data_IF_705848836694
#
_entry.id   IF_705848836694
#
_cell.length_a   1.000
_cell.length_b   1.000
_cell.length_c   1.000
_cell.angle_alpha   90.00
_cell.angle_beta   90.00
_cell.angle_gamma   90.00
#
_symmetry.space_group_name_H-M   'P 1'
#
loop_
_entity.id
_entity.type
_entity.pdbx_description
1 polymer ?
#
# COMPACT_ATOMS: atom_id res chain seq x y z
N UNK A 1 25.04 -31.93 -4.08
CA UNK A 1 24.33 -30.36 -4.55
C UNK A 1 23.19 -31.06 -4.41
N UNK A 2 22.04 -30.65 -3.64
CA UNK A 2 20.66 -31.12 -3.52
C UNK A 2 20.00 -29.56 -4.79
N UNK A 3 19.38 -30.09 -5.73
CA UNK A 3 18.86 -29.50 -6.57
C UNK A 3 17.46 -29.06 -6.19
N UNK A 4 16.92 -28.12 -5.66
CA UNK A 4 15.84 -27.57 -5.34
C UNK A 4 14.54 -28.30 -6.81
N UNK A 5 13.75 -28.81 -6.26
CA UNK A 5 12.78 -29.30 -7.36
C UNK A 5 11.70 -27.95 -8.19
N UNK A 6 12.06 -27.32 -9.00
CA UNK A 6 11.52 -26.56 -9.54
C UNK A 6 10.29 -26.53 -10.01
N UNK A 7 9.22 -27.44 -9.04
CA UNK A 7 7.68 -26.99 -9.46
C UNK A 7 7.26 -26.54 -10.70
N UNK A 8 6.85 -27.26 -11.54
CA UNK A 8 6.25 -27.18 -12.82
C UNK A 8 4.92 -26.42 -12.71
N UNK A 9 5.16 -25.19 -13.47
CA UNK A 9 4.12 -24.24 -13.56
C UNK A 9 3.38 -24.73 -14.60
N UNK A 10 1.93 -24.70 -14.01
CA UNK A 10 0.72 -25.39 -14.99
C UNK A 10 0.00 -24.48 -15.36
N UNK A 11 -0.01 -23.42 -15.23
CA UNK A 11 -0.78 -21.99 -16.07
C UNK A 11 0.32 -20.83 -16.51
N UNK A 12 1.23 -20.79 -17.46
CA UNK A 12 1.88 -20.09 -17.94
C UNK A 12 1.63 -18.58 -17.81
N UNK A 13 0.00 -18.21 -17.58
CA UNK A 13 -0.77 -17.31 -17.83
C UNK A 13 -0.73 -16.42 -16.45
N UNK A 14 -0.95 -17.10 -15.22
CA UNK A 14 -1.27 -16.44 -13.90
C UNK A 14 -0.46 -17.11 -13.23
N UNK A 15 0.87 -17.90 -13.58
CA UNK A 15 2.07 -18.87 -13.11
C UNK A 15 1.37 -19.77 -11.69
N UNK A 16 0.18 -20.21 -12.10
CA UNK A 16 -0.54 -20.87 -10.81
C UNK A 16 -1.10 -19.61 -9.65
N UNK A 17 -1.03 -18.87 -9.94
CA UNK A 17 -1.65 -17.89 -9.41
C UNK A 17 -3.34 -17.55 -9.48
N UNK A 18 -3.77 -18.75 -9.98
CA UNK A 18 -5.41 -18.32 -10.33
C UNK A 18 -6.17 -16.75 -11.10
N UNK A 19 -5.36 -15.83 -10.48
CA UNK A 19 -5.29 -14.40 -11.34
C UNK A 19 -5.32 -13.36 -12.54
N UNK A 20 -5.31 -12.82 -12.64
CA UNK A 20 -4.07 -12.23 -13.95
C UNK A 20 -4.70 -10.51 -13.05
N UNK A 21 -3.11 -9.63 -13.42
CA UNK A 21 -3.31 -8.51 -12.97
C UNK A 21 -3.47 -7.77 -14.37
N UNK A 22 -3.92 -6.65 -14.07
CA UNK A 22 -3.92 -5.55 -15.48
C UNK A 22 -3.98 -4.24 -15.07
N UNK A 23 -4.13 -3.25 -15.97
CA UNK A 23 -3.99 -1.78 -15.64
C UNK A 23 -5.15 -1.56 -16.63
N UNK A 24 -6.14 -1.25 -16.28
CA UNK A 24 -8.01 -1.12 -16.70
C UNK A 24 -8.10 0.53 -15.85
N UNK A 25 -8.29 1.32 -16.99
CA UNK A 25 -8.99 2.71 -16.26
C UNK A 25 -7.61 3.48 -15.48
N UNK A 26 -6.38 3.01 -15.76
CA UNK A 26 -5.39 3.79 -15.19
C UNK A 26 -5.56 2.96 -13.58
N UNK A 27 -6.12 1.80 -13.31
CA UNK A 27 -5.97 1.54 -11.86
C UNK A 27 -5.67 -0.18 -11.81
N UNK A 28 -4.34 -0.47 -11.19
CA UNK A 28 -4.57 -2.13 -11.65
C UNK A 28 -5.74 -2.97 -11.11
N UNK A 29 -5.98 -3.82 -12.01
CA UNK A 29 -7.58 -4.96 -11.79
C UNK A 29 -7.14 -6.33 -11.43
N UNK A 30 -7.23 -6.76 -10.40
CA UNK A 30 -7.57 -8.27 -10.40
C UNK A 30 -8.56 -9.10 -11.19
N UNK A 31 -8.50 -10.32 -12.09
CA UNK A 31 -9.63 -10.75 -12.46
C UNK A 31 -9.12 -12.45 -12.08
N UNK A 32 -10.31 -13.22 -12.36
CA UNK A 32 -9.64 -14.81 -11.95
C UNK A 32 -8.89 -15.32 -13.48
N UNK A 33 -8.08 -16.08 -13.43
CA UNK A 33 -7.90 -17.01 -14.65
C UNK A 33 -8.77 -17.32 -15.28
N UNK A 34 -8.16 -17.28 -16.58
CA UNK A 34 -9.15 -18.63 -17.05
C UNK A 34 -8.77 -20.02 -16.87
N UNK A 35 -7.70 -20.60 -16.46
CA UNK A 35 -7.61 -21.91 -15.74
C UNK A 35 -7.83 -22.06 -14.41
N UNK A 36 -8.62 -21.08 -13.99
CA UNK A 36 -9.38 -21.10 -12.12
C UNK A 36 -10.92 -21.50 -13.02
N UNK A 37 -11.09 -23.11 -12.78
CA UNK A 37 -12.46 -23.20 -12.45
C UNK A 37 -12.80 -23.87 -11.33
N UNK A 38 -13.50 -24.02 -10.46
CA UNK A 38 -14.23 -24.66 -9.17
C UNK A 38 -15.21 -25.53 -9.59
N UNK A 39 -14.52 -26.74 -9.22
CA UNK A 39 -15.64 -27.80 -9.37
C UNK A 39 -16.91 -28.25 -8.45
N UNK A 40 -16.81 -27.58 -7.46
CA UNK A 40 -17.81 -27.54 -6.43
C UNK A 40 -19.03 -26.32 -6.91
N UNK A 41 -18.63 -24.92 -7.14
CA UNK A 41 -19.56 -23.97 -7.50
C UNK A 41 -19.81 -23.56 -9.08
N UNK A 42 -18.51 -23.82 -9.70
CA UNK A 42 -18.57 -23.74 -11.17
C UNK A 42 -18.79 -22.50 -11.42
N UNK A 43 -17.67 -21.71 -10.71
CA UNK A 43 -17.45 -20.09 -10.35
C UNK A 43 -18.68 -19.49 -9.72
N UNK A 44 -20.15 -19.93 -9.44
CA UNK A 44 -21.40 -19.57 -8.93
C UNK A 44 -21.14 -19.06 -7.29
N UNK A 45 -19.98 -19.06 -6.74
CA UNK A 45 -19.38 -19.14 -5.51
C UNK A 45 -20.91 -19.38 -4.55
N UNK A 46 -21.61 -20.47 -4.98
CA UNK A 46 -23.00 -20.56 -3.71
C UNK A 46 -22.79 -22.08 -4.01
N UNK A 47 -22.75 -23.24 -3.30
CA UNK A 47 -23.70 -24.30 -3.40
C UNK A 47 -24.43 -24.69 -2.46
N UNK A 48 -24.98 -26.02 -2.61
CA UNK A 48 -26.43 -26.30 -2.56
C UNK A 48 -25.91 -27.57 -1.28
N UNK A 49 -26.49 -27.35 -0.04
CA UNK A 49 -25.84 -28.78 0.99
C UNK A 49 -27.05 -29.08 1.57
N UNK A 50 -27.52 -30.32 1.50
CA UNK A 50 -29.05 -30.33 2.28
C UNK A 50 -28.17 -31.22 3.77
N UNK A 51 -28.87 -30.63 5.12
CA UNK A 51 -29.39 -31.06 6.01
C UNK A 51 -29.51 -32.40 6.37
N UNK A 52 -29.21 -32.63 7.66
CA UNK A 52 -29.55 -34.33 8.00
C UNK A 52 -30.90 -34.48 8.01
N UNK A 53 -32.08 -33.48 7.73
CA UNK A 53 -33.48 -33.79 8.01
C UNK A 53 -33.90 -33.12 6.49
N UNK A 54 -32.84 -33.61 5.68
CA UNK A 54 -33.42 -33.09 3.90
C UNK A 54 -33.16 -31.83 3.51
N UNK A 55 -33.27 -30.68 4.21
CA UNK A 55 -33.62 -29.39 4.16
C UNK A 55 -32.09 -29.04 3.27
N UNK A 56 -32.51 -28.42 2.04
CA UNK A 56 -31.24 -27.73 1.31
C UNK A 56 -31.36 -26.21 1.63
N UNK A 57 -29.88 -26.16 1.98
CA UNK A 57 -29.74 -24.68 2.40
C UNK A 57 -28.53 -23.95 1.62
N UNK A 58 -28.76 -23.02 0.85
CA UNK A 58 -27.36 -21.88 0.30
C UNK A 58 -26.05 -21.92 0.95
N UNK A 59 -25.42 -22.67 0.65
CA UNK A 59 -23.77 -22.45 1.51
C UNK A 59 -23.01 -21.76 0.18
N UNK A 60 -21.82 -20.32 1.35
CA UNK A 60 -20.91 -19.95 0.47
C UNK A 60 -19.94 -21.39 0.42
N UNK A 61 -19.99 -21.29 -1.18
CA UNK A 61 -18.25 -22.29 -1.53
C UNK A 61 -16.75 -21.80 -1.02
N UNK A 62 -15.84 -22.50 -1.07
CA UNK A 62 -14.62 -22.17 -0.50
C UNK A 62 -14.27 -21.12 -1.66
N UNK A 63 -14.78 -21.00 -2.67
CA UNK A 63 -14.43 -20.23 -4.03
C UNK A 63 -14.48 -19.22 -3.87
N UNK A 64 -15.57 -18.61 -2.93
CA UNK A 64 -16.48 -17.24 -2.41
C UNK A 64 -15.00 -16.45 -1.83
N UNK A 65 -14.27 -16.70 -1.18
CA UNK A 65 -12.78 -16.50 -0.46
C UNK A 65 -12.17 -15.64 -1.83
N UNK A 66 -11.75 -16.48 -2.31
CA UNK A 66 -10.93 -16.00 -3.78
C UNK A 66 -11.49 -14.88 -4.49
N UNK A 67 -12.82 -15.13 -4.68
CA UNK A 67 -13.65 -14.23 -5.27
C UNK A 67 -14.12 -12.47 -4.31
N UNK A 68 -13.72 -12.73 -3.39
CA UNK A 68 -13.97 -11.68 -2.33
C UNK A 68 -12.98 -11.09 -2.05
N UNK A 69 -11.17 -11.67 -2.74
CA UNK A 69 -9.88 -11.34 -2.22
C UNK A 69 -9.86 -10.56 -3.59
N UNK A 70 -10.35 -11.00 -4.51
CA UNK A 70 -10.60 -10.14 -5.78
C UNK A 70 -11.28 -8.95 -5.79
N UNK A 71 -12.44 -8.99 -5.04
CA UNK A 71 -13.02 -7.89 -5.13
C UNK A 71 -12.44 -6.71 -4.26
N UNK A 72 -12.01 -6.96 -3.24
CA UNK A 72 -11.67 -5.88 -2.46
C UNK A 72 -9.98 -5.42 -3.08
N UNK A 73 -9.18 -6.44 -3.36
CA UNK A 73 -8.52 -6.03 -4.58
C UNK A 73 -8.47 -4.67 -5.89
N UNK A 74 -9.41 -4.46 -5.96
CA UNK A 74 -10.36 -3.92 -7.10
C UNK A 74 -11.02 -2.60 -6.70
N UNK A 75 -11.02 -2.77 -5.26
CA UNK A 75 -11.54 -1.42 -4.64
C UNK A 75 -10.10 -1.06 -3.72
N UNK A 76 -8.95 -1.80 -3.33
CA UNK A 76 -7.70 -1.33 -3.16
C UNK A 76 -7.29 0.19 -3.75
N UNK A 77 -7.97 0.48 -5.18
CA UNK A 77 -7.78 2.26 -5.70
C UNK A 77 -5.90 1.80 -6.25
N UNK A 78 -5.20 1.11 -6.08
CA UNK A 78 -3.71 1.42 -6.86
C UNK A 78 -3.40 1.75 -7.81
N UNK A 79 -2.68 2.39 -8.41
CA UNK A 79 -2.56 3.17 -9.96
C UNK A 79 -2.07 1.92 -10.47
N UNK A 80 -2.58 2.02 -11.66
CA UNK A 80 -2.55 1.12 -13.19
C UNK A 80 -0.64 1.07 -13.48
N UNK A 81 0.07 1.59 -12.52
CA UNK A 81 1.32 1.50 -13.00
C UNK A 81 1.95 0.45 -12.17
N UNK A 82 1.59 0.44 -11.40
CA UNK A 82 1.96 -1.11 -10.00
C UNK A 82 0.96 -1.97 -10.27
N UNK A 83 1.28 -2.49 -11.91
CA UNK A 83 0.44 -3.60 -12.16
C UNK A 83 1.57 -4.82 -11.25
N UNK A 84 2.76 -4.83 -12.15
CA UNK A 84 3.88 -5.56 -11.62
C UNK A 84 4.66 -6.04 -10.53
N UNK A 85 4.85 -4.76 -9.43
CA UNK A 85 5.32 -4.83 -8.65
C UNK A 85 4.89 -5.85 -7.50
N UNK A 86 6.02 -6.00 -7.09
CA UNK A 86 5.78 -7.06 -5.80
C UNK A 86 7.16 -6.99 -5.03
N UNK A 87 7.01 -7.62 -3.73
CA UNK A 87 8.12 -7.96 -2.87
C UNK A 87 9.47 -8.78 -3.81
N UNK A 88 9.08 -9.59 -4.36
CA UNK A 88 9.83 -10.65 -5.50
C UNK A 88 10.71 -10.04 -5.92
N UNK A 89 10.08 -8.79 -7.09
CA UNK A 89 10.87 -7.94 -8.14
C UNK A 89 11.93 -6.87 -7.92
N UNK A 90 11.96 -6.44 -6.25
CA UNK A 90 12.55 -5.23 -5.90
C UNK A 90 13.58 -5.64 -6.06
N UNK A 91 14.63 -4.53 -7.00
CA UNK A 91 15.67 -4.78 -7.06
C UNK A 91 16.79 -4.31 -5.51
N UNK A 92 17.57 -5.09 -4.76
CA UNK A 92 18.50 -4.79 -4.00
C UNK A 92 19.68 -5.38 -4.07
N UNK A 93 20.50 -5.85 -5.16
CA UNK A 93 21.73 -6.18 -5.90
C UNK A 93 22.71 -5.34 -5.44
N UNK A 94 23.64 -5.66 -5.18
CA UNK A 94 24.86 -4.87 -5.88
C UNK A 94 24.67 -4.58 -7.08
N UNK A 95 25.22 -3.09 -7.19
CA UNK A 95 25.44 -2.05 -6.55
C UNK A 95 24.56 -0.80 -5.84
N UNK A 96 23.61 -1.54 -5.25
CA UNK A 96 22.73 -0.82 -4.80
C UNK A 96 22.50 -0.68 -3.45
N UNK A 97 22.39 0.33 -2.66
CA UNK A 97 22.88 0.44 -1.47
C UNK A 97 21.98 -0.58 -0.30
N UNK A 98 22.80 -0.64 0.88
CA UNK A 98 22.14 -1.94 2.15
C UNK A 98 20.47 -1.35 2.36
N UNK A 99 20.53 -0.33 2.49
CA UNK A 99 19.05 0.63 2.87
C UNK A 99 17.74 -0.30 2.11
N UNK A 100 18.08 -0.43 0.95
CA UNK A 100 16.89 -1.48 0.25
C UNK A 100 16.96 -2.76 0.22
N UNK A 101 17.71 -3.02 1.00
CA UNK A 101 17.31 -4.63 1.53
C UNK A 101 17.15 -4.42 2.65
N UNK A 102 17.50 -3.68 3.50
CA UNK A 102 16.85 -3.74 5.10
C UNK A 102 15.19 -3.17 4.71
N UNK A 103 14.64 -2.49 3.89
CA UNK A 103 13.35 -1.85 3.44
C UNK A 103 12.35 -3.14 2.91
N UNK A 104 13.45 -4.19 1.92
CA UNK A 104 12.58 -5.14 2.01
C UNK A 104 12.24 -5.94 3.32
N UNK A 105 13.55 -6.30 3.66
CA UNK A 105 13.28 -7.39 4.83
C UNK A 105 12.34 -6.60 6.20
N UNK A 106 12.10 -5.64 6.10
CA UNK A 106 11.26 -5.06 6.86
C UNK A 106 9.90 -4.97 6.69
N UNK A 107 9.60 -4.84 5.26
CA UNK A 107 8.38 -5.06 4.37
C UNK A 107 7.66 -6.29 4.95
N UNK A 108 8.83 -7.54 4.37
CA UNK A 108 8.26 -9.03 4.78
C UNK A 108 7.91 -8.97 6.20
N UNK A 109 9.08 -8.88 7.08
CA UNK A 109 8.39 -8.90 8.48
C UNK A 109 7.30 -8.68 8.56
N UNK A 110 7.31 -7.65 8.30
CA UNK A 110 5.86 -6.77 8.94
C UNK A 110 4.63 -7.20 8.25
N UNK A 111 4.59 -7.87 6.97
CA UNK A 111 3.09 -9.00 6.33
C UNK A 111 2.98 -10.01 7.43
N UNK A 112 4.76 -10.98 8.01
CA UNK A 112 4.17 -11.99 8.82
C UNK A 112 3.83 -11.69 10.21
N UNK A 113 4.77 -10.49 10.84
CA UNK A 113 4.04 -9.88 12.52
C UNK A 113 2.49 -9.47 12.12
N UNK A 114 1.89 -8.73 10.82
CA UNK A 114 0.44 -8.43 11.23
C UNK A 114 0.11 -9.42 10.90
N UNK A 115 -0.13 -10.68 9.92
CA UNK A 115 -0.67 -11.74 9.86
C UNK A 115 -0.66 -12.76 11.22
N UNK A 116 0.32 -12.66 11.60
CA UNK A 116 0.48 -14.02 13.45
C UNK A 116 -0.19 -13.48 14.33
N UNK A 117 -0.16 -11.57 14.35
CA UNK A 117 -1.06 -10.50 15.30
C UNK A 117 -2.75 -10.73 14.69
N UNK A 118 -2.92 -11.34 13.83
CA UNK A 118 -4.45 -11.29 13.37
C UNK A 118 -4.73 -9.56 12.82
N UNK A 119 -3.79 -8.67 13.21
CA UNK A 119 -4.16 -7.26 12.84
C UNK A 119 -4.42 -6.60 14.36
N UNK A 120 -4.88 -6.96 15.42
CA UNK A 120 -4.98 -6.69 16.45
C UNK A 120 -4.09 -5.43 16.85
N UNK A 121 -2.89 -5.67 16.93
CA UNK A 121 -2.13 -4.64 17.24
C UNK A 121 -0.85 -4.32 16.00
N UNK A 122 -0.52 -3.78 15.28
CA UNK A 122 0.33 -3.62 14.37
C UNK A 122 1.08 -2.10 13.82
N UNK A 123 1.55 -1.81 14.68
CA UNK A 123 2.18 -0.13 14.38
C UNK A 123 2.74 -0.50 12.58
N UNK A 124 2.66 0.40 11.42
CA UNK A 124 2.28 0.41 9.99
C UNK A 124 4.33 0.73 10.09
N UNK A 125 4.58 1.37 8.56
CA UNK A 125 5.48 1.74 8.35
C UNK A 125 5.88 2.97 7.53
N UNK A 126 6.56 3.84 7.82
CA UNK A 126 6.80 5.16 7.16
C UNK A 126 8.36 5.24 6.32
N UNK A 127 8.25 5.17 5.08
CA UNK A 127 9.23 4.94 3.78
C UNK A 127 9.63 6.05 3.69
N UNK A 128 10.73 6.75 3.95
CA UNK A 128 11.47 7.33 4.42
C UNK A 128 12.98 7.47 2.87
N UNK A 129 12.87 8.69 1.89
CA UNK A 129 13.84 8.42 1.29
C UNK A 129 13.54 9.06 -0.02
N UNK A 130 14.74 9.82 -0.99
CA UNK A 130 14.59 10.21 -2.31
C UNK A 130 13.87 9.71 -3.46
N UNK A 131 13.36 10.52 -4.38
CA UNK A 131 12.37 9.85 -5.20
C UNK A 131 13.35 9.10 -5.84
N UNK A 132 12.06 7.99 -6.26
CA UNK A 132 12.88 6.80 -7.45
C UNK A 132 13.15 5.93 -6.55
N UNK A 133 13.19 5.95 -4.94
CA UNK A 133 13.89 4.59 -4.80
C UNK A 133 13.48 3.19 -4.56
N UNK A 134 12.20 3.17 -5.20
CA UNK A 134 10.91 1.96 -5.03
C UNK A 134 9.83 2.28 -3.48
N UNK A 135 9.62 3.64 -2.74
CA UNK A 135 8.95 3.46 -1.78
C UNK A 135 7.48 3.43 -1.70
N UNK A 136 7.22 3.60 -2.65
CA UNK A 136 6.09 3.01 -3.26
C UNK A 136 5.56 1.63 -3.95
N UNK A 137 6.62 1.29 -4.43
CA UNK A 137 6.61 -0.13 -4.59
C UNK A 137 6.28 -1.22 -3.64
N UNK A 138 7.26 -0.85 -2.45
CA UNK A 138 7.10 -1.51 -1.23
C UNK A 138 5.92 -1.37 -0.77
N UNK A 139 5.08 -0.20 -0.60
CA UNK A 139 4.19 0.11 0.08
C UNK A 139 3.03 -1.27 -0.58
N UNK A 140 3.11 -0.75 -2.18
CA UNK A 140 1.95 -1.47 -2.72
C UNK A 140 2.27 -3.04 -2.69
N UNK A 141 3.16 -3.22 -2.96
CA UNK A 141 3.72 -4.76 -2.36
C UNK A 141 3.36 -5.14 -1.13
N UNK A 142 3.51 -4.89 -0.27
CA UNK A 142 2.28 -5.08 1.09
C UNK A 142 1.03 -5.40 1.18
N UNK A 143 0.11 -4.16 0.19
CA UNK A 143 -1.41 -4.13 0.36
C UNK A 143 -1.22 -5.27 -0.47
N UNK A 144 -0.91 -5.43 -1.72
CA UNK A 144 -1.45 -6.62 -3.08
C UNK A 144 -1.27 -7.85 -1.97
N UNK A 145 -0.10 -8.29 -1.53
CA UNK A 145 0.23 -9.84 -0.98
C UNK A 145 -1.09 -10.11 0.16
N UNK A 146 -1.05 -8.55 1.37
CA UNK A 146 -2.21 -8.84 2.18
C UNK A 146 -3.59 -8.92 2.02
N UNK A 147 -3.91 -8.43 0.70
CA UNK A 147 -5.30 -8.41 0.01
C UNK A 147 -4.95 -10.24 -0.75
N UNK A 148 -4.21 -10.55 -1.68
CA UNK A 148 -4.92 -11.74 -2.78
C UNK A 148 -4.21 -12.36 -1.95
N UNK A 149 -3.83 -12.81 -0.84
CA UNK A 149 -3.18 -14.06 -0.24
C UNK A 149 -4.16 -13.84 1.36
N UNK A 150 -4.44 -13.16 1.99
CA UNK A 150 -5.04 -13.31 3.32
C UNK A 150 -5.93 -12.34 3.23
N UNK A 151 -7.09 -11.99 1.91
CA UNK A 151 -7.80 -10.85 2.31
C UNK A 151 -8.30 -9.71 3.17
N UNK A 152 -7.04 -9.34 3.54
CA UNK A 152 -7.58 -8.12 4.37
C UNK A 152 -7.02 -6.63 3.88
N UNK A 153 -8.54 -6.05 4.44
CA UNK A 153 -8.96 -5.35 3.15
C UNK A 153 -7.86 -3.90 3.70
N UNK A 154 -7.65 -3.46 2.22
CA UNK A 154 -6.67 -2.53 2.16
C UNK A 154 -7.13 -0.99 1.36
N UNK A 155 -6.76 -0.13 1.31
CA UNK A 155 -6.32 1.02 0.42
C UNK A 155 -5.32 1.36 -0.04
N UNK A 156 -5.37 2.05 -1.07
CA UNK A 156 -4.22 3.27 -1.27
C UNK A 156 -4.80 4.72 -2.05
N UNK A 157 -3.89 5.59 -1.19
CA UNK A 157 -4.36 6.99 -2.08
C UNK A 157 -3.16 7.80 -1.73
N UNK A 158 -2.89 8.27 -2.98
CA UNK A 158 -2.07 9.56 -3.22
C UNK A 158 -2.72 10.72 -2.71
N UNK A 159 -1.69 11.34 -1.51
CA UNK A 159 -2.37 12.46 -0.76
C UNK A 159 -2.65 13.36 -1.53
N UNK A 160 -2.18 13.69 -2.42
CA UNK A 160 -1.74 15.08 -3.76
C UNK A 160 -2.96 14.90 -4.77
N UNK A 161 -3.40 13.35 -4.71
CA UNK A 161 -4.69 13.70 -5.75
C UNK A 161 -6.07 13.60 -5.19
N UNK A 162 -5.81 12.96 -3.97
CA UNK A 162 -7.51 13.46 -3.02
C UNK A 162 -7.34 14.82 -2.35
N UNK A 163 -6.15 15.37 -1.74
CA UNK A 163 -6.46 16.95 -1.94
C UNK A 163 -7.00 17.22 -3.30
N UNK A 164 -6.63 17.44 -4.37
CA UNK A 164 -7.33 17.81 -5.50
C UNK A 164 -8.45 17.03 -5.70
N UNK A 165 -9.21 16.08 -5.66
CA UNK A 165 -10.50 15.62 -5.79
C UNK A 165 -11.43 16.45 -4.52
N UNK A 166 -10.95 16.61 -3.59
CA UNK A 166 -11.84 17.41 -2.00
C UNK A 166 -11.87 19.05 -3.07
N UNK A 167 -10.86 18.95 -3.32
CA UNK A 167 -10.87 20.86 -3.76
C UNK A 167 -11.79 21.34 -5.40
N UNK A 168 -11.75 20.32 -5.71
CA UNK A 168 -13.23 20.43 -6.82
C UNK A 168 -14.27 20.23 -6.31
N UNK A 169 -14.45 19.14 -5.49
CA UNK A 169 -15.84 18.36 -4.45
C UNK A 169 -16.45 19.76 -4.12
N UNK A 170 -15.43 20.33 -3.37
CA UNK A 170 -16.84 21.94 -3.06
C UNK A 170 -17.52 22.56 -3.76
N UNK A 171 -16.87 22.98 -5.37
CA UNK A 171 -17.78 23.37 -6.36
C UNK A 171 -19.17 22.82 -6.48
N UNK A 172 -19.16 21.97 -5.51
CA UNK A 172 -20.16 20.64 -6.35
C UNK A 172 -21.38 20.19 -4.87
N UNK A 173 -20.64 21.02 -4.29
CA UNK A 173 -21.32 21.21 -2.59
C UNK A 173 -21.30 19.34 -1.92
N UNK A 174 -20.30 18.73 -2.43
CA UNK A 174 -19.73 17.68 -2.10
C UNK A 174 -19.29 17.40 -0.63
N UNK A 175 -19.80 16.86 0.59
CA UNK A 175 -18.99 16.92 1.93
C UNK A 175 -17.77 16.31 2.01
N UNK A 176 -16.18 16.93 2.26
CA UNK A 176 -14.98 16.36 2.26
C UNK A 176 -15.27 15.13 2.94
N UNK A 177 -16.29 14.44 4.17
CA UNK A 177 -16.20 13.06 4.91
C UNK A 177 -16.35 12.09 3.55
N UNK A 178 -17.44 12.54 2.33
CA UNK A 178 -17.39 11.43 1.39
C UNK A 178 -16.30 11.30 0.87
N UNK A 179 -15.23 12.17 0.59
CA UNK A 179 -14.02 11.57 0.27
C UNK A 179 -13.32 10.90 0.92
N UNK A 180 -13.09 10.83 2.24
CA UNK A 180 -12.33 10.94 2.99
C UNK A 180 -12.96 9.48 4.08
N UNK A 181 -14.01 9.04 4.68
CA UNK A 181 -14.38 8.14 5.06
C UNK A 181 -13.96 7.02 4.18
N UNK A 182 -13.83 6.69 3.23
CA UNK A 182 -13.85 5.51 2.58
C UNK A 182 -12.27 4.88 2.89
N UNK A 183 -11.71 6.08 3.28
CA UNK A 183 -10.29 5.56 3.73
C UNK A 183 -10.13 5.36 4.79
N UNK A 184 -10.44 6.09 5.43
CA UNK A 184 -10.27 6.00 7.50
C UNK A 184 -10.89 4.95 7.98
N UNK A 185 -11.49 3.91 7.46
CA UNK A 185 -11.97 2.92 8.00
C UNK A 185 -11.51 1.53 7.76
N UNK A 186 -10.55 1.60 6.91
CA UNK A 186 -9.74 0.78 6.12
C UNK A 186 -8.70 0.19 7.27
N UNK A 187 -8.37 -1.07 7.59
CA UNK A 187 -7.82 -2.09 8.23
C UNK A 187 -6.38 -1.28 7.94
N UNK A 188 -6.21 -1.53 6.40
CA UNK A 188 -4.62 -0.90 5.98
C UNK A 188 -4.58 -0.27 5.01
N UNK A 189 -4.01 0.78 5.44
CA UNK A 189 -3.73 2.51 4.30
C UNK A 189 -2.64 2.46 3.63
N UNK A 190 -2.40 2.59 2.47
CA UNK A 190 -1.31 3.58 1.98
C UNK A 190 -1.37 4.67 1.62
N UNK A 191 -0.89 5.88 2.19
CA UNK A 191 -0.65 7.15 2.05
C UNK A 191 0.51 7.43 1.29
N UNK A 192 -0.02 7.58 0.44
CA UNK A 192 1.54 7.77 -0.98
C UNK A 192 1.85 9.12 -1.17
N UNK A 193 3.07 9.31 -1.28
CA UNK A 193 3.91 11.01 -1.22
C UNK A 193 3.15 12.21 -0.33
N UNK A 194 3.07 11.36 0.97
CA UNK A 194 3.04 12.34 1.81
C UNK A 194 3.99 13.88 2.23
N UNK A 195 3.15 14.74 2.06
CA UNK A 195 3.79 16.38 2.34
C UNK A 195 4.48 16.80 0.95
N UNK A 196 4.20 16.07 -0.07
CA UNK A 196 5.11 16.70 -1.31
C UNK A 196 4.05 17.87 -1.80
N UNK A 197 3.07 18.63 -1.36
CA UNK A 197 2.10 19.76 -1.66
C UNK A 197 3.02 21.01 -1.30
N UNK A 198 2.13 21.85 -1.09
CA UNK A 198 2.49 23.60 -0.57
C UNK A 198 2.22 23.30 1.06
N UNK A 199 1.77 22.15 1.43
CA UNK A 199 0.55 21.88 2.72
C UNK A 199 0.38 23.34 3.38
N UNK A 200 -0.16 24.06 2.62
CA UNK A 200 -1.14 25.30 3.06
C UNK A 200 -2.14 24.69 4.46
N UNK A 201 -2.41 25.50 5.36
CA UNK A 201 -3.39 25.08 6.69
C UNK A 201 -4.21 24.37 6.35
N UNK A 202 -4.99 24.18 5.06
CA UNK A 202 -6.24 23.60 4.94
C UNK A 202 -5.48 22.06 4.53
N UNK A 203 -4.77 21.86 3.82
CA UNK A 203 -4.14 20.31 3.31
C UNK A 203 -3.82 19.81 4.47
N UNK A 204 -3.15 20.57 5.73
CA UNK A 204 -2.88 20.32 7.20
C UNK A 204 -3.97 19.94 7.91
N UNK A 205 -5.32 20.54 7.40
CA UNK A 205 -5.98 20.22 8.46
C UNK A 205 -7.08 19.04 7.92
N UNK A 206 -6.64 18.31 6.67
CA UNK A 206 -7.25 16.88 6.28
C UNK A 206 -6.27 16.11 6.52
N UNK A 207 -5.07 16.51 6.86
CA UNK A 207 -4.18 14.66 6.88
C UNK A 207 -4.22 14.79 8.78
N UNK A 208 -4.17 15.80 8.98
CA UNK A 208 -4.52 16.01 10.64
C UNK A 208 -5.61 15.35 11.07
N UNK A 209 -6.91 14.97 10.09
CA UNK A 209 -8.23 14.48 10.18
C UNK A 209 -7.98 12.49 9.73
N UNK A 210 -7.06 12.70 8.50
CA UNK A 210 -6.58 10.94 8.38
C UNK A 210 -6.16 10.89 9.18
N UNK A 211 -4.77 11.35 10.21
CA UNK A 211 -4.11 10.66 11.12
C UNK A 211 -4.76 10.61 12.38
N UNK A 212 -5.11 11.79 12.71
CA UNK A 212 -6.13 11.80 14.30
C UNK A 212 -7.65 10.29 14.00
N UNK A 213 -8.05 10.11 13.06
CA UNK A 213 -9.08 9.25 12.94
C UNK A 213 -8.61 7.98 13.31
N UNK A 214 -7.44 7.40 12.10
CA UNK A 214 -6.61 6.05 12.35
C UNK A 214 -5.97 5.78 13.53
N UNK A 215 -5.38 7.33 14.09
CA UNK A 215 -4.63 6.98 15.71
C UNK A 215 -5.40 6.86 16.67
N UNK A 216 -6.74 7.22 16.68
CA UNK A 216 -7.90 7.07 17.63
C UNK A 216 -8.43 5.45 17.42
N UNK A 217 -8.38 4.94 16.62
CA UNK A 217 -8.50 3.53 16.15
C UNK A 217 -7.50 2.76 16.74
N UNK A 218 -7.51 1.18 17.59
CA UNK A 218 -6.08 0.41 17.84
C UNK A 218 -6.26 -0.48 16.77
N UNK A 219 -6.64 -0.39 15.62
CA UNK A 219 -6.62 -2.26 15.06
C UNK A 219 -6.61 -1.86 13.72
N UNK A 220 -6.08 -0.29 13.27
CA UNK A 220 -6.16 0.17 12.13
C UNK A 220 -4.58 0.34 11.80
N UNK A 221 -3.78 0.02 10.67
CA UNK A 221 -2.36 0.29 10.35
C UNK A 221 -1.94 1.08 9.11
N UNK A 222 -1.52 1.84 9.12
CA UNK A 222 -1.30 2.98 8.62
C UNK A 222 0.40 2.99 7.43
N UNK A 223 0.46 2.75 6.14
CA UNK A 223 1.40 2.83 5.66
C UNK A 223 2.03 3.87 4.38
N UNK A 224 2.77 4.80 5.04
CA UNK A 224 3.42 5.85 4.42
C UNK A 224 4.79 5.93 3.36
N UNK A 225 4.38 6.69 2.56
CA UNK A 225 5.84 6.93 1.67
C UNK A 225 5.99 8.46 1.93
N UNK A 226 7.19 8.57 1.85
CA UNK A 226 7.80 10.54 2.02
C UNK A 226 8.91 10.66 1.18
N UNK A 227 9.11 12.03 0.59
CA UNK A 227 10.31 12.10 0.35
C UNK A 227 11.26 13.03 0.79
N UNK A 228 10.73 13.58 2.06
CA UNK A 228 11.29 13.96 3.46
C UNK A 228 12.09 12.70 4.29
N UNK A 229 12.97 13.55 5.02
CA UNK A 229 14.27 12.94 5.58
C UNK A 229 13.88 13.53 7.10
N UNK A 230 13.82 12.37 7.73
CA UNK A 230 13.73 12.47 9.44
C UNK A 230 14.61 13.58 10.22
N UNK A 231 15.84 13.90 9.36
CA UNK A 231 16.89 14.95 10.11
C UNK A 231 17.08 15.79 8.83
N UNK A 232 17.37 17.14 9.00
CA UNK A 232 17.81 17.79 8.05
C UNK A 232 19.86 17.50 8.14
N UNK A 233 20.73 16.81 7.18
CA UNK A 233 21.74 16.59 6.95
C UNK A 233 22.98 17.63 7.70
N UNK A 234 23.09 17.72 8.98
CA UNK A 234 23.91 18.95 8.88
C UNK A 234 25.05 18.44 8.25
N UNK A 235 25.14 18.75 7.34
CA UNK A 235 26.60 18.37 6.39
C UNK A 235 26.92 19.67 6.77
N UNK A 236 28.58 19.95 6.59
CA UNK A 236 29.32 20.95 6.59
C UNK A 236 29.98 21.10 5.36
N UNK A 237 29.86 22.76 5.33
CA UNK A 237 30.11 23.16 3.90
C UNK A 237 29.66 22.44 2.21
N UNK A 238 28.61 23.49 2.03
CA UNK A 238 29.50 23.92 0.20
C UNK A 238 28.41 25.27 -0.12
N UNK A 239 29.18 26.37 -0.35
CA UNK A 239 28.14 27.35 -1.34
C UNK A 239 27.92 26.58 -2.68
N UNK A 240 26.94 26.33 -2.61
CA UNK A 240 26.36 26.18 -4.20
C UNK A 240 24.91 27.27 -4.51
N UNK A 241 25.10 28.47 -4.66
CA UNK A 241 24.46 29.11 -5.54
C UNK A 241 24.11 28.43 -7.00
N UNK A 242 24.13 27.68 -7.47
CA UNK A 242 22.92 27.40 -8.69
C UNK A 242 22.37 25.84 -8.67
N UNK A 243 21.11 26.02 -9.05
CA UNK A 243 20.18 25.30 -10.13
C UNK A 243 18.99 24.77 -8.77
N UNK A 244 17.67 24.22 -9.33
CA UNK A 244 16.61 24.11 -8.50
C UNK A 244 16.85 23.28 -7.31
N UNK A 245 17.04 23.42 -6.19
CA UNK A 245 17.42 22.43 -4.88
C UNK A 245 15.82 22.36 -4.67
N UNK A 246 15.63 20.68 -5.02
CA UNK A 246 14.58 20.31 -4.29
C UNK A 246 13.69 20.58 -3.08
N UNK A 247 12.24 21.33 -2.64
CA UNK A 247 12.19 21.21 -1.53
C UNK A 247 12.10 20.31 -0.63
N UNK A 248 12.26 19.19 -0.57
CA UNK A 248 12.76 17.98 0.37
C UNK A 248 13.78 18.26 1.01
N UNK A 249 14.62 18.99 0.84
CA UNK A 249 16.10 19.04 1.20
C UNK A 249 16.55 20.18 1.94
N UNK A 250 15.13 20.97 2.65
CA UNK A 250 15.68 22.53 3.00
C UNK A 250 14.37 22.59 4.50
N UNK A 251 13.57 21.31 4.19
CA UNK A 251 12.46 21.14 5.51
C UNK A 251 12.63 19.56 6.03
N UNK A 252 12.77 19.55 7.23
CA UNK A 252 12.20 18.11 7.45
C UNK A 252 10.67 17.89 7.67
N UNK A 253 10.33 16.71 7.83
CA UNK A 253 8.97 16.16 7.84
C UNK A 253 8.04 16.69 8.59
N UNK A 254 8.63 16.99 9.83
CA UNK A 254 8.06 17.45 11.44
C UNK A 254 7.59 18.67 10.68
N UNK A 255 8.44 19.93 10.17
CA UNK A 255 8.52 21.53 9.88
C UNK A 255 7.07 21.57 8.76
N UNK A 256 7.20 20.20 8.05
CA UNK A 256 6.10 20.47 6.83
C UNK A 256 4.41 20.15 7.23
N UNK A 257 4.80 19.13 8.28
CA UNK A 257 3.53 18.14 8.47
C UNK A 257 3.00 18.95 9.76
N UNK A 258 3.86 19.91 10.72
CA UNK A 258 3.71 20.52 12.10
C UNK A 258 3.75 19.31 13.15
N UNK A 259 4.42 19.30 14.58
CA UNK A 259 4.75 18.56 15.93
C UNK A 259 3.49 17.02 15.97
N UNK A 260 2.38 17.83 15.78
CA UNK A 260 1.11 17.37 16.19
C UNK A 260 0.89 15.89 15.35
N UNK A 261 0.89 16.30 14.17
CA UNK A 261 0.69 15.14 12.79
C UNK A 261 1.83 13.86 13.15
N UNK A 262 3.31 14.55 13.09
CA UNK A 262 4.68 14.25 13.01
C UNK A 262 4.11 13.07 14.13
N UNK A 263 4.06 13.73 15.69
CA UNK A 263 3.94 12.54 16.60
C UNK A 263 3.20 11.40 16.73
N UNK A 264 1.82 11.73 15.99
CA UNK A 264 1.40 10.32 16.37
C UNK A 264 1.66 9.96 14.93
N UNK A 265 1.53 10.05 13.76
CA UNK A 265 2.74 9.34 12.99
C UNK A 265 4.05 8.24 13.51
N UNK A 266 4.59 8.95 13.99
CA UNK A 266 5.61 8.38 15.07
C UNK A 266 5.80 7.55 16.22
N UNK A 267 4.23 7.70 16.50
CA UNK A 267 3.47 6.42 17.08
C UNK A 267 3.17 5.29 16.57
N UNK A 268 2.29 5.36 15.55
CA UNK A 268 1.43 4.60 14.27
C UNK A 268 2.34 3.71 13.83
N UNK A 269 3.76 4.32 13.45
CA UNK A 269 4.47 3.93 12.37
C UNK A 269 6.08 3.79 12.87
N UNK A 270 6.63 2.73 12.17
CA UNK A 270 8.68 2.21 12.41
C UNK A 270 9.03 3.38 11.37
N UNK A 271 9.85 3.65 11.25
CA UNK A 271 10.96 4.50 10.38
C UNK A 271 11.46 3.32 9.43
N UNK A 272 11.26 3.47 7.38
CA UNK A 272 12.34 2.75 7.04
C UNK A 272 12.99 3.43 6.08
N UNK A 273 14.24 3.75 6.39
CA UNK A 273 14.75 4.46 5.53
C UNK A 273 15.66 4.23 4.37
N UNK A 274 15.40 4.96 3.21
CA UNK A 274 15.86 4.51 1.45
C UNK A 274 16.84 5.30 1.33
N UNK A 275 18.15 4.90 0.78
CA UNK A 275 18.93 5.61 0.38
C UNK A 275 19.63 4.91 -0.85
N UNK A 276 20.28 5.68 -1.84
CA UNK A 276 20.42 5.00 -3.51
C UNK A 276 20.43 6.20 -4.49
N UNK A 277 20.96 5.62 -5.33
CA UNK A 277 20.70 6.46 -6.68
C UNK A 277 19.17 5.42 -6.98
N UNK A 278 18.22 7.00 -8.23
CA UNK A 278 16.99 6.60 -8.66
C UNK A 278 17.21 5.69 -9.34
N UNK A 279 16.13 4.86 -9.33
CA UNK A 279 15.98 3.46 -10.16
C UNK A 279 15.70 4.17 -11.49
N UNK A 280 15.17 5.07 -11.59
CA UNK A 280 14.71 5.87 -13.37
C UNK A 280 15.83 6.56 -13.84
N UNK A 281 16.80 6.59 -13.15
CA UNK A 281 18.20 7.13 -14.07
C UNK A 281 19.39 6.84 -14.29
N UNK A 282 19.10 4.70 -14.15
CA UNK A 282 19.88 3.77 -14.42
C UNK A 282 19.74 3.24 -16.01
#
# INVERSE_FOLDING_TARGET
MKTKPTNAINCSTCRDHQYVLSNLKGKVQAKPCKCFACEKCQGTGRILQEDEDGISRIRECECSDFSKRLKLFNQAGIPGKFVHEGLDNYEVNPPRHRSLKDALTRSRTFIKEFIQMKGQYSQGLIYMGEPGLGKTHLAVSIIKELILKHGVECKFVDFFELLRDIRHGYGEDISEGEFINPYVGVKVLVIDELAKGRNTDWELTILDHFISSRYNDDDKVTLVTTNFKDKLDNGIGDNKKSGHSNASTRHTLEEKIGPRIFSRLMEMCKKVHLQGKDFRQV
#
